data_IF_063656335609
#
_entry.id   IF_063656335609
#
_cell.length_a   1.000
_cell.length_b   1.000
_cell.length_c   1.000
_cell.angle_alpha   90.00
_cell.angle_beta   90.00
_cell.angle_gamma   90.00
#
_symmetry.space_group_name_H-M   'P 1'
#
loop_
_entity.id
_entity.type
_entity.pdbx_description
1 polymer ?
#
# COMPACT_ATOMS: atom_id res chain seq x y z
N UNK A 1 -50.52 -30.03 18.30
CA UNK A 1 -51.43 -29.27 17.20
C UNK A 1 -51.06 -28.54 16.31
N UNK A 2 -51.29 -29.14 14.95
CA UNK A 2 -51.23 -28.05 13.52
C UNK A 2 -50.42 -27.08 13.54
N UNK A 3 -49.05 -27.46 12.37
CA UNK A 3 -49.33 -27.60 10.94
C UNK A 3 -49.55 -26.25 10.01
N UNK A 4 -48.93 -25.70 9.29
CA UNK A 4 -49.19 -25.01 8.15
C UNK A 4 -47.54 -25.07 7.68
N UNK A 5 -47.42 -25.51 6.32
CA UNK A 5 -46.61 -25.22 5.61
C UNK A 5 -47.18 -24.38 3.92
N UNK A 6 -46.40 -24.34 2.97
CA UNK A 6 -45.53 -23.01 2.36
C UNK A 6 -46.99 -22.77 1.25
N UNK A 7 -46.46 -21.73 0.42
CA UNK A 7 -46.60 -21.08 -0.94
C UNK A 7 -45.53 -20.65 -1.65
N UNK A 8 -45.22 -21.47 -2.60
CA UNK A 8 -45.13 -21.18 -3.69
C UNK A 8 -45.49 -20.09 -4.74
N UNK A 9 -44.83 -19.25 -5.45
CA UNK A 9 -45.90 -18.71 -7.01
C UNK A 9 -44.54 -18.73 -7.94
N UNK A 10 -45.08 -19.59 -8.84
CA UNK A 10 -44.34 -19.55 -10.03
C UNK A 10 -44.55 -18.57 -10.93
N UNK A 11 -44.28 -17.97 -12.04
CA UNK A 11 -44.67 -16.98 -12.46
C UNK A 11 -45.35 -17.52 -14.22
N UNK A 12 -46.37 -16.42 -14.57
CA UNK A 12 -47.35 -16.72 -15.47
C UNK A 12 -46.59 -16.96 -17.27
N UNK A 13 -46.58 -17.97 -17.86
CA UNK A 13 -46.09 -18.01 -19.36
C UNK A 13 -47.56 -17.41 -20.31
N UNK A 14 -46.85 -16.73 -21.05
CA UNK A 14 -47.90 -16.28 -22.03
C UNK A 14 -47.65 -16.34 -23.67
N UNK A 15 -48.58 -17.30 -23.77
CA UNK A 15 -48.59 -18.05 -25.65
C UNK A 15 -50.03 -16.96 -26.10
N UNK A 16 -48.94 -16.83 -27.49
CA UNK A 16 -50.23 -16.83 -28.53
C UNK A 16 -49.67 -16.18 -29.73
N UNK A 17 -49.53 -16.55 -30.62
CA UNK A 17 -50.03 -16.43 -32.29
C UNK A 17 -49.94 -15.79 -33.09
N UNK A 18 -49.81 -15.06 -34.03
CA UNK A 18 -49.68 -16.00 -35.42
C UNK A 18 -50.16 -15.12 -35.89
N UNK A 19 -49.79 -14.57 -37.54
CA UNK A 19 -50.26 -14.00 -38.09
C UNK A 19 -49.34 -13.96 -40.05
N UNK A 20 -49.81 -14.21 -40.87
CA UNK A 20 -49.27 -14.71 -41.82
C UNK A 20 -49.09 -13.15 -43.10
N UNK A 21 -48.35 -13.12 -43.76
CA UNK A 21 -48.40 -12.97 -45.10
C UNK A 21 -47.87 -11.37 -45.76
N UNK A 22 -47.23 -11.83 -46.53
CA UNK A 22 -47.46 -10.80 -48.50
C UNK A 22 -46.76 -9.46 -47.99
N UNK A 23 -45.80 -9.59 -48.89
CA UNK A 23 -45.23 -9.93 -50.15
C UNK A 23 -45.16 -8.29 -51.06
N UNK A 24 -43.97 -7.93 -51.36
CA UNK A 24 -43.68 -7.29 -52.81
C UNK A 24 -42.63 -7.34 -53.06
N UNK A 25 -41.59 -8.02 -54.36
CA UNK A 25 -40.42 -7.82 -54.64
C UNK A 25 -40.47 -6.65 -55.14
N UNK A 26 -39.37 -5.76 -54.98
CA UNK A 26 -38.55 -5.06 -56.22
C UNK A 26 -37.44 -4.73 -56.14
N UNK A 27 -37.09 -5.20 -57.24
CA UNK A 27 -36.08 -4.84 -58.20
C UNK A 27 -34.30 -4.69 -57.40
N UNK A 28 -33.88 -5.86 -57.24
CA UNK A 28 -32.02 -5.54 -57.96
C UNK A 28 -31.82 -4.56 -58.90
N UNK A 29 -31.52 -3.36 -58.58
CA UNK A 29 -30.66 -2.60 -59.56
C UNK A 29 -29.61 -1.87 -59.03
N UNK A 30 -28.58 -2.63 -59.62
CA UNK A 30 -27.07 -2.55 -59.86
C UNK A 30 -26.26 -1.97 -58.43
N UNK A 31 -25.65 -2.81 -58.12
CA UNK A 31 -24.59 -2.00 -56.84
C UNK A 31 -23.14 -2.25 -58.03
N UNK A 32 -23.61 -2.17 -59.20
CA UNK A 32 -22.42 -1.85 -59.99
C UNK A 32 -22.28 -0.38 -60.32
N UNK A 33 -23.37 0.21 -60.21
CA UNK A 33 -22.43 1.96 -60.37
C UNK A 33 -21.90 2.61 -59.29
N UNK A 34 -21.68 1.63 -58.08
CA UNK A 34 -21.38 2.56 -56.81
C UNK A 34 -20.06 1.88 -57.20
N UNK A 35 -19.38 1.29 -57.96
CA UNK A 35 -17.94 1.04 -57.33
C UNK A 35 -17.02 1.48 -58.50
N UNK A 36 -17.87 2.44 -59.56
CA UNK A 36 -16.79 3.07 -60.33
C UNK A 36 -16.70 4.42 -60.38
N UNK A 37 -17.47 5.03 -59.41
CA UNK A 37 -17.09 6.77 -59.63
C UNK A 37 -16.64 7.32 -58.19
N UNK A 38 -16.46 6.78 -57.23
CA UNK A 38 -15.43 7.32 -56.12
C UNK A 38 -14.36 7.42 -56.35
N UNK A 39 -13.03 8.32 -56.86
CA UNK A 39 -12.03 7.98 -56.61
C UNK A 39 -11.60 7.83 -54.99
N UNK A 40 -10.55 6.56 -54.86
CA UNK A 40 -10.32 6.16 -53.51
C UNK A 40 -9.64 7.54 -53.20
N UNK A 41 -10.16 8.58 -52.32
CA UNK A 41 -9.38 9.41 -51.27
C UNK A 41 -8.82 8.52 -50.22
N UNK A 42 -7.42 8.25 -50.31
CA UNK A 42 -6.75 7.83 -49.17
C UNK A 42 -7.20 8.26 -48.24
N UNK A 43 -7.69 6.82 -47.64
CA UNK A 43 -8.07 7.44 -46.26
C UNK A 43 -6.36 6.80 -45.79
N UNK A 44 -5.66 8.21 -45.18
CA UNK A 44 -4.61 8.06 -44.14
C UNK A 44 -5.05 7.38 -43.20
N UNK A 45 -4.90 5.80 -43.10
CA UNK A 45 -4.99 5.44 -41.19
C UNK A 45 -4.24 6.07 -40.73
N UNK A 46 -4.87 7.56 -39.95
CA UNK A 46 -3.95 7.63 -39.16
C UNK A 46 -3.63 6.89 -37.86
N UNK A 47 -1.99 6.09 -38.36
CA UNK A 47 -2.10 5.29 -36.81
C UNK A 47 -2.08 6.09 -35.55
N UNK A 48 -3.34 5.34 -35.09
CA UNK A 48 -3.64 5.35 -33.98
C UNK A 48 -2.36 4.73 -32.89
N UNK A 49 -2.09 6.11 -32.69
CA UNK A 49 -0.85 5.70 -31.51
C UNK A 49 -1.23 5.48 -30.27
N UNK A 50 -0.89 3.70 -30.52
CA UNK A 50 -1.16 3.40 -29.18
C UNK A 50 -0.87 3.70 -27.92
N UNK A 51 -1.12 5.00 -27.33
CA UNK A 51 -0.56 5.08 -26.05
C UNK A 51 -0.40 4.11 -24.91
N UNK A 52 1.01 3.81 -24.63
CA UNK A 52 1.50 2.78 -24.39
C UNK A 52 0.78 2.22 -23.19
N UNK A 53 -0.05 1.55 -22.84
CA UNK A 53 -0.76 1.07 -21.36
C UNK A 53 0.42 0.99 -20.28
N UNK A 54 -0.24 2.18 -19.32
CA UNK A 54 0.80 2.42 -18.45
C UNK A 54 1.41 3.72 -17.63
N UNK A 55 1.25 4.60 -19.51
CA UNK A 55 1.28 6.22 -19.05
C UNK A 55 0.97 6.79 -18.23
N UNK A 56 -0.96 6.42 -18.11
CA UNK A 56 -2.01 7.59 -17.44
C UNK A 56 -2.04 6.73 -16.06
N UNK A 57 -2.04 7.42 -15.05
CA UNK A 57 -2.68 7.13 -13.85
C UNK A 57 -3.97 7.94 -13.44
N UNK A 58 -4.86 7.38 -12.97
CA UNK A 58 -6.14 8.23 -12.43
C UNK A 58 -5.69 8.12 -11.00
N UNK A 59 -5.98 9.43 -10.72
CA UNK A 59 -5.59 10.26 -9.28
C UNK A 59 -7.22 9.03 -8.39
N UNK A 60 -6.76 8.19 -7.22
CA UNK A 60 -8.28 8.11 -6.82
C UNK A 60 -8.97 8.51 -5.40
N UNK A 61 -8.50 10.25 -5.16
CA UNK A 61 -8.86 10.92 -4.54
C UNK A 61 -9.73 11.89 -5.32
N UNK A 62 -9.09 13.01 -6.48
CA UNK A 62 -9.46 13.81 -7.14
C UNK A 62 -10.01 13.36 -8.84
N UNK A 63 -9.53 12.19 -9.07
CA UNK A 63 -10.31 11.27 -10.41
C UNK A 63 -9.43 11.76 -11.56
N UNK A 64 -8.24 13.07 -11.38
CA UNK A 64 -7.77 13.79 -12.27
C UNK A 64 -6.17 12.49 -12.96
N UNK A 65 -6.50 12.53 -14.45
CA UNK A 65 -5.61 11.50 -15.64
C UNK A 65 -4.27 12.31 -15.05
N UNK A 66 -3.21 11.71 -15.15
CA UNK A 66 -2.17 12.34 -14.53
C UNK A 66 -1.12 11.45 -15.16
N UNK A 67 -0.04 11.92 -15.69
CA UNK A 67 0.87 11.29 -16.93
C UNK A 67 2.26 10.77 -15.71
N UNK A 68 2.95 9.47 -15.82
CA UNK A 68 3.41 8.74 -15.25
C UNK A 68 4.88 9.06 -14.46
N UNK A 69 5.55 9.99 -15.70
CA UNK A 69 7.12 10.52 -15.34
C UNK A 69 7.11 11.44 -14.98
N UNK A 70 5.33 12.52 -14.33
CA UNK A 70 5.13 13.79 -13.45
C UNK A 70 5.20 12.93 -12.24
N UNK A 71 4.66 12.06 -11.61
CA UNK A 71 4.13 11.32 -10.59
C UNK A 71 5.38 11.27 -9.83
N UNK A 72 6.40 10.49 -11.11
CA UNK A 72 7.61 9.86 -10.67
C UNK A 72 8.07 11.75 -9.50
N UNK A 73 8.23 12.45 -10.08
CA UNK A 73 8.47 13.80 -9.83
C UNK A 73 8.26 14.17 -8.77
N UNK A 74 7.09 13.91 -8.64
CA UNK A 74 6.38 14.26 -7.16
C UNK A 74 6.33 13.19 -6.23
N UNK A 75 7.18 12.13 -6.14
CA UNK A 75 6.82 10.67 -5.32
C UNK A 75 5.90 10.38 -4.97
N UNK A 76 5.26 10.34 -6.49
CA UNK A 76 3.59 9.44 -6.48
C UNK A 76 2.69 10.20 -4.97
N UNK A 77 3.15 11.84 -5.73
CA UNK A 77 1.79 12.49 -4.63
C UNK A 77 1.25 13.65 -5.99
N UNK A 78 -0.50 13.44 -5.50
CA UNK A 78 -0.86 14.22 -6.91
C UNK A 78 -0.35 15.60 -6.73
N UNK A 79 -0.46 15.88 -8.05
CA UNK A 79 0.03 17.51 -8.18
C UNK A 79 -1.61 18.31 -7.95
N UNK A 80 -2.94 17.80 -7.56
CA UNK A 80 -3.69 18.50 -7.93
C UNK A 80 -4.61 18.53 -7.04
N UNK A 81 -4.13 17.60 -5.90
CA UNK A 81 -5.30 17.41 -4.67
C UNK A 81 -4.06 17.15 -3.63
N UNK A 82 -2.87 17.02 -3.77
CA UNK A 82 -1.86 16.31 -2.98
C UNK A 82 -2.08 15.01 -1.91
N UNK A 83 -3.00 14.58 -2.60
CA UNK A 83 -3.27 12.48 -2.23
C UNK A 83 -1.92 12.11 -2.93
N UNK A 84 -1.20 11.48 -1.67
CA UNK A 84 -0.37 10.47 -1.48
C UNK A 84 -0.88 9.23 -1.98
N UNK A 85 -0.22 8.84 -3.30
CA UNK A 85 -0.42 7.47 -3.51
C UNK A 85 0.13 6.14 -3.01
N UNK A 86 0.34 5.09 -2.98
CA UNK A 86 0.54 4.18 -2.54
C UNK A 86 1.89 3.70 -3.25
N UNK A 87 3.22 3.84 -2.60
CA UNK A 87 4.51 3.51 -3.02
C UNK A 87 5.17 1.93 -2.83
N UNK A 88 5.58 1.13 -3.26
CA UNK A 88 6.29 -0.31 -2.92
C UNK A 88 7.22 0.37 -1.73
N UNK A 89 7.99 -0.63 -1.03
CA UNK A 89 8.68 -0.97 0.07
C UNK A 89 10.29 -0.36 -0.55
N UNK A 90 10.44 -0.55 -1.44
CA UNK A 90 11.92 -0.10 -2.48
C UNK A 90 11.58 0.94 -2.78
N UNK A 91 10.72 1.10 -3.35
CA UNK A 91 10.57 2.90 -4.27
C UNK A 91 10.86 3.86 -3.09
N UNK A 92 10.07 3.79 -1.51
CA UNK A 92 10.10 4.37 -0.79
C UNK A 92 11.06 4.44 -0.11
N UNK A 93 12.32 3.26 0.31
CA UNK A 93 13.19 2.99 0.64
C UNK A 93 14.74 3.69 -0.22
N UNK A 94 14.67 3.68 -1.16
CA UNK A 94 15.28 4.54 -2.35
C UNK A 94 15.14 6.00 -2.61
N UNK A 95 13.89 6.64 -2.20
CA UNK A 95 13.51 8.24 -2.00
C UNK A 95 14.25 8.58 -0.63
N UNK A 96 14.29 7.46 0.13
CA UNK A 96 14.67 8.22 1.38
C UNK A 96 16.03 8.12 1.64
N UNK A 97 16.75 6.80 1.30
CA UNK A 97 18.06 6.88 1.81
C UNK A 97 19.02 7.46 0.84
N UNK A 98 21.12 7.36 1.28
CA UNK A 98 21.60 7.66 0.09
C UNK A 98 21.52 6.35 -1.17
N UNK A 99 21.59 6.56 -2.36
CA UNK A 99 22.36 5.31 -3.26
C UNK A 99 22.89 4.66 -3.23
N UNK A 100 24.36 5.24 -1.82
CA UNK A 100 25.38 4.25 -1.67
C UNK A 100 25.36 3.25 -0.56
N UNK A 101 26.43 2.51 -0.35
CA UNK A 101 26.59 1.56 0.87
C UNK A 101 25.32 1.06 1.27
N UNK A 102 24.36 0.55 0.73
CA UNK A 102 22.82 -0.05 1.35
C UNK A 102 23.61 -1.56 1.14
N UNK A 103 22.56 -1.99 2.27
CA UNK A 103 23.13 -3.36 2.83
C UNK A 103 21.54 -3.80 3.23
N UNK A 104 21.10 -4.90 2.40
CA UNK A 104 19.58 -5.74 2.79
C UNK A 104 19.99 -6.47 4.00
N UNK A 105 19.31 -6.13 5.23
CA UNK A 105 18.95 -6.94 6.18
C UNK A 105 17.92 -8.32 6.47
N UNK A 106 18.59 -9.50 5.88
CA UNK A 106 17.33 -10.98 6.04
C UNK A 106 16.57 -10.86 4.82
N UNK A 107 17.40 -11.10 4.00
CA UNK A 107 17.14 -10.84 2.36
C UNK A 107 17.47 -12.41 2.23
N UNK A 108 17.88 -13.26 2.74
CA UNK A 108 17.80 -14.87 3.01
C UNK A 108 16.54 -15.51 3.37
N UNK A 109 15.58 -14.63 4.36
CA UNK A 109 14.63 -15.23 4.86
C UNK A 109 13.43 -15.38 4.00
N UNK A 110 12.60 -16.46 3.93
CA UNK A 110 11.54 -16.92 3.47
C UNK A 110 10.47 -17.58 4.34
N UNK A 111 9.27 -16.94 3.92
CA UNK A 111 8.22 -17.50 5.11
C UNK A 111 7.64 -19.29 4.66
N UNK A 112 7.62 -19.85 5.84
CA UNK A 112 7.45 -21.10 6.07
C UNK A 112 5.80 -21.46 6.49
N UNK A 113 4.93 -21.83 5.65
CA UNK A 113 3.55 -22.69 5.75
C UNK A 113 3.64 -23.61 7.01
N UNK A 114 3.88 -23.28 8.11
CA UNK A 114 4.50 -24.61 9.45
C UNK A 114 2.95 -24.99 9.90
N UNK A 115 1.58 -24.45 9.70
CA UNK A 115 0.32 -24.81 9.95
C UNK A 115 -0.58 -25.46 8.76
N UNK A 116 0.10 -24.80 7.53
CA UNK A 116 -0.49 -25.68 6.60
C UNK A 116 -2.04 -25.37 6.32
N UNK A 117 -2.40 -23.68 6.61
CA UNK A 117 -3.37 -23.27 6.55
C UNK A 117 -4.13 -23.00 5.30
N UNK A 118 -5.70 -23.14 5.21
CA UNK A 118 -5.84 -23.20 4.37
C UNK A 118 -7.51 -22.58 4.43
N UNK A 119 -7.56 -21.38 3.83
CA UNK A 119 -9.39 -20.85 3.90
C UNK A 119 -10.13 -21.40 2.12
N UNK A 120 -10.01 -19.92 1.86
CA UNK A 120 -10.62 -20.49 0.31
C UNK A 120 -9.52 -20.86 -0.71
N UNK A 121 -8.12 -20.73 -0.04
CA UNK A 121 -6.82 -20.79 -0.59
C UNK A 121 -5.83 -21.44 0.42
N UNK A 122 -4.95 -22.19 -0.01
CA UNK A 122 -3.91 -22.57 1.01
C UNK A 122 -3.05 -21.10 0.94
N UNK A 123 -2.38 -21.38 2.14
CA UNK A 123 -1.59 -20.16 2.49
C UNK A 123 0.07 -19.80 1.43
N UNK A 124 0.23 -21.35 1.05
CA UNK A 124 1.62 -21.45 0.13
C UNK A 124 1.31 -20.65 -1.26
N UNK A 125 -0.08 -20.70 -1.41
CA UNK A 125 -0.29 -20.53 -2.91
C UNK A 125 -0.68 -18.77 -2.46
N UNK A 126 -1.18 -18.29 -1.62
CA UNK A 126 -0.81 -16.60 -1.41
C UNK A 126 0.42 -16.23 -1.35
N UNK A 127 0.83 -17.19 -0.58
CA UNK A 127 2.48 -16.43 -0.61
C UNK A 127 3.25 -16.29 -1.95
N UNK A 128 3.41 -17.66 -3.10
CA UNK A 128 3.48 -17.15 -4.40
C UNK A 128 2.70 -16.53 -5.30
N UNK A 129 1.78 -16.07 -5.17
CA UNK A 129 1.19 -14.81 -5.42
C UNK A 129 2.00 -13.87 -5.09
N UNK A 130 1.68 -13.32 -3.97
CA UNK A 130 2.21 -12.43 -3.15
C UNK A 130 3.76 -11.85 -3.95
N UNK A 131 4.62 -12.87 -3.68
CA UNK A 131 5.96 -13.10 -4.57
C UNK A 131 6.42 -12.63 -5.84
N UNK A 132 5.62 -13.15 -6.64
CA UNK A 132 5.33 -12.86 -7.92
C UNK A 132 4.78 -11.84 -7.91
N UNK A 133 3.81 -11.20 -7.88
CA UNK A 133 3.24 -9.90 -7.74
C UNK A 133 4.37 -8.84 -7.64
N UNK A 134 5.20 -8.81 -5.85
CA UNK A 134 5.66 -7.62 -5.33
C UNK A 134 7.40 -7.60 -5.97
N UNK A 135 7.75 -8.88 -6.63
CA UNK A 135 9.33 -9.52 -6.53
C UNK A 135 9.74 -9.48 -5.22
N UNK A 136 8.94 -9.58 -3.98
CA UNK A 136 9.88 -9.44 -2.65
C UNK A 136 9.24 -10.97 -1.92
N UNK A 137 10.11 -11.33 -0.61
CA UNK A 137 10.06 -12.88 0.16
C UNK A 137 8.58 -12.46 0.82
N UNK A 138 8.49 -10.92 1.49
CA UNK A 138 7.85 -10.93 2.47
C UNK A 138 7.70 -9.40 2.47
N UNK A 139 6.58 -9.18 3.29
CA UNK A 139 5.72 -7.63 3.75
C UNK A 139 6.67 -6.94 4.21
N UNK A 140 8.30 -6.93 4.99
CA UNK A 140 8.92 -5.66 5.33
C UNK A 140 10.20 -6.18 4.61
N UNK A 141 11.06 -5.28 4.17
CA UNK A 141 12.16 -4.56 3.22
C UNK A 141 13.13 -3.87 4.85
N UNK A 142 14.58 -4.50 4.94
CA UNK A 142 15.10 -3.55 5.69
C UNK A 142 16.16 -3.59 5.38
N UNK A 143 16.79 -1.91 5.40
CA UNK A 143 17.98 -1.98 5.08
C UNK A 143 19.04 -0.86 5.61
N UNK A 144 20.46 -1.17 6.07
CA UNK A 144 21.23 -0.05 6.37
C UNK A 144 22.04 0.30 5.60
N UNK A 145 22.17 1.50 5.60
CA UNK A 145 22.19 2.59 4.75
C UNK A 145 22.62 4.13 5.38
N UNK A 146 22.51 4.98 4.33
CA UNK A 146 22.92 6.79 5.39
C UNK A 146 21.78 7.50 4.62
N UNK A 147 21.78 8.30 5.37
CA UNK A 147 20.86 9.70 5.15
C UNK A 147 21.39 10.61 5.54
N UNK A 148 21.29 11.40 4.34
CA UNK A 148 22.32 12.70 3.92
C UNK A 148 23.61 12.43 4.58
N UNK A 149 24.57 11.18 4.24
CA UNK A 149 25.85 10.81 4.80
C UNK A 149 25.64 10.33 6.34
N UNK A 150 24.26 10.26 6.91
CA UNK A 150 24.03 9.79 8.45
C UNK A 150 24.37 8.54 7.81
N UNK A 151 24.73 7.61 8.56
CA UNK A 151 24.28 6.16 9.24
C UNK A 151 22.80 5.92 9.88
N UNK A 152 22.22 5.13 9.20
CA UNK A 152 20.67 4.69 9.77
C UNK A 152 20.77 3.42 9.37
N UNK A 153 19.23 2.76 9.74
CA UNK A 153 18.60 1.40 9.66
C UNK A 153 17.31 2.02 9.33
N UNK A 154 16.98 1.59 7.88
CA UNK A 154 15.56 1.67 7.45
C UNK A 154 14.97 1.17 7.27
N UNK A 155 13.75 0.34 7.53
CA UNK A 155 12.47 -0.45 7.18
C UNK A 155 11.59 0.13 6.24
N UNK A 156 10.90 -0.79 5.53
CA UNK A 156 9.92 -0.35 4.85
C UNK A 156 8.61 -1.60 4.69
N UNK A 157 7.33 -1.28 5.00
CA UNK A 157 6.50 -2.42 4.93
C UNK A 157 5.75 -2.51 2.81
N UNK A 158 5.99 -3.77 2.93
CA UNK A 158 5.42 -3.73 1.49
C UNK A 158 3.49 -4.38 1.53
N UNK A 159 3.20 -3.28 1.53
CA UNK A 159 1.65 -3.44 1.62
C UNK A 159 0.73 -4.01 0.26
N UNK A 160 1.57 -4.51 -0.83
CA UNK A 160 1.05 -4.95 -2.20
C UNK A 160 1.07 -6.76 -1.42
N UNK A 161 2.56 -7.21 -0.52
CA UNK A 161 2.30 -8.07 -0.20
C UNK A 161 1.29 -8.68 0.90
N UNK A 162 0.49 -9.07 0.64
CA UNK A 162 -0.55 -9.66 1.47
C UNK A 162 -0.99 -8.88 2.35
N UNK A 163 -1.18 -7.47 2.32
CA UNK A 163 -1.66 -6.08 2.96
C UNK A 163 -0.59 -5.60 3.53
N UNK A 164 0.32 -5.80 3.74
CA UNK A 164 1.90 -5.54 4.71
C UNK A 164 1.70 -6.03 6.13
N UNK A 165 1.02 -7.64 5.60
CA UNK A 165 0.69 -8.23 7.45
C UNK A 165 1.76 -8.75 7.26
N UNK A 166 1.89 -8.62 8.85
CA UNK A 166 2.93 -9.01 9.91
C UNK A 166 2.85 -10.21 10.05
N UNK A 167 4.09 -11.41 9.73
CA UNK A 167 4.14 -12.91 9.65
C UNK A 167 5.61 -12.72 10.56
N UNK A 168 5.86 -14.23 11.00
CA UNK A 168 7.23 -14.56 11.60
C UNK A 168 8.73 -13.78 10.52
N UNK A 169 8.18 -13.40 9.21
CA UNK A 169 9.69 -13.05 8.89
C UNK A 169 9.58 -11.26 8.81
N UNK A 170 8.48 -10.94 9.11
CA UNK A 170 8.67 -8.98 9.42
C UNK A 170 9.15 -8.88 10.97
N UNK A 171 8.87 -10.03 11.92
CA UNK A 171 8.99 -9.69 12.50
C UNK A 171 10.71 -10.22 13.30
N UNK A 172 10.88 -10.82 12.28
CA UNK A 172 12.73 -11.25 12.00
C UNK A 172 13.32 -9.75 11.70
N UNK A 173 13.07 -9.91 10.68
CA UNK A 173 14.22 -8.57 9.45
C UNK A 173 13.71 -7.17 10.01
N UNK A 174 12.51 -7.17 11.14
CA UNK A 174 12.52 -6.02 12.00
C UNK A 174 13.47 -6.46 13.29
N UNK A 175 13.64 -7.22 13.76
CA UNK A 175 14.71 -7.28 14.50
C UNK A 175 16.43 -7.45 14.49
N UNK A 176 16.32 -7.67 13.19
CA UNK A 176 17.14 -7.71 12.17
C UNK A 176 18.18 -6.49 12.20
N UNK A 177 16.92 -5.65 12.09
CA UNK A 177 17.25 -4.09 11.68
C UNK A 177 17.76 -3.34 12.91
N UNK A 178 16.88 -3.87 13.84
CA UNK A 178 17.40 -3.00 15.45
C UNK A 178 18.45 -3.75 15.92
N UNK A 179 18.92 -5.20 15.66
CA UNK A 179 20.26 -5.39 15.91
C UNK A 179 21.55 -4.78 15.24
N UNK A 180 21.53 -4.53 13.91
CA UNK A 180 22.15 -3.36 13.10
C UNK A 180 22.04 -2.44 13.73
N UNK A 181 20.61 -1.92 14.02
CA UNK A 181 21.14 -0.47 14.33
C UNK A 181 21.93 -0.06 16.16
N UNK A 182 21.99 -1.35 16.79
CA UNK A 182 22.90 -1.03 18.51
C UNK A 182 23.35 -1.82 17.64
N UNK A 183 24.64 -2.67 16.80
CA UNK A 183 25.56 -2.42 16.87
C UNK A 183 26.54 -1.28 15.90
N UNK A 184 25.75 -0.57 15.02
CA UNK A 184 26.16 0.74 14.64
C UNK A 184 26.03 1.97 15.77
N UNK A 185 25.14 1.88 16.59
CA UNK A 185 24.97 2.45 16.95
C UNK A 185 24.35 3.81 16.50
N UNK A 186 23.23 3.34 15.56
CA UNK A 186 22.77 4.28 14.67
C UNK A 186 21.28 4.54 14.75
N UNK A 187 20.70 5.62 14.48
CA UNK A 187 18.88 5.84 14.68
C UNK A 187 18.61 4.79 13.29
N UNK A 188 17.10 4.17 14.30
CA UNK A 188 16.36 3.50 13.30
C UNK A 188 14.96 4.09 12.76
N UNK A 189 14.48 3.86 11.69
CA UNK A 189 13.45 4.99 10.92
C UNK A 189 12.21 3.04 10.50
N UNK A 190 11.27 3.13 10.32
CA UNK A 190 10.14 2.05 10.11
C UNK A 190 9.30 2.65 9.32
N UNK A 191 9.00 2.82 8.18
CA UNK A 191 7.94 3.09 7.19
C UNK A 191 6.97 2.14 7.18
N UNK A 192 5.66 2.34 8.38
CA UNK A 192 5.10 1.09 8.82
C UNK A 192 3.45 1.35 7.45
N UNK A 193 3.01 0.20 6.94
CA UNK A 193 2.16 0.06 5.88
C UNK A 193 1.13 -1.44 5.75
N UNK A 194 0.27 -1.29 7.10
CA UNK A 194 -0.36 -3.06 7.32
C UNK A 194 -1.60 -2.91 8.04
N UNK A 195 -2.31 -4.63 7.14
CA UNK A 195 -3.32 -4.33 7.68
C UNK A 195 -3.35 -4.73 8.88
N UNK A 196 -2.11 -5.47 9.52
CA UNK A 196 -1.99 -5.60 11.26
C UNK A 196 -1.63 -6.92 11.09
N UNK A 197 -1.83 -8.65 11.78
CA UNK A 197 -0.87 -9.56 11.93
C UNK A 197 -1.14 -10.50 10.79
N UNK A 198 -0.50 -10.99 10.60
CA UNK A 198 -1.06 -12.69 9.75
C UNK A 198 -1.94 -13.28 9.95
N UNK A 199 -2.85 -13.13 9.58
CA UNK A 199 -4.14 -14.20 9.81
C UNK A 199 -3.75 -16.18 9.95
N UNK A 200 -2.93 -16.15 8.53
CA UNK A 200 -2.66 -17.69 8.07
C UNK A 200 -1.12 -18.13 9.12
N UNK A 201 -0.70 -16.74 9.90
CA UNK A 201 0.25 -17.57 11.02
C UNK A 201 -0.03 -17.21 12.15
N UNK A 202 -1.47 -17.73 12.22
CA UNK A 202 -2.30 -17.52 13.73
C UNK A 202 -1.55 -16.81 14.78
N UNK A 203 -1.62 -17.73 16.37
CA UNK A 203 -0.36 -17.18 17.16
C UNK A 203 0.87 -16.63 16.80
N UNK A 204 1.17 -17.45 16.13
CA UNK A 204 2.88 -17.15 15.55
C UNK A 204 3.34 -15.69 14.85
N UNK A 205 2.12 -14.76 14.41
CA UNK A 205 1.80 -13.64 13.86
C UNK A 205 1.93 -12.40 14.86
N UNK A 206 0.72 -12.83 15.83
CA UNK A 206 0.89 -12.26 17.57
C UNK A 206 1.96 -12.17 18.20
N UNK A 207 3.06 -13.23 18.00
CA UNK A 207 4.18 -13.26 18.92
C UNK A 207 5.02 -12.48 18.31
N UNK A 208 5.09 -11.86 17.25
CA UNK A 208 5.90 -11.09 16.66
C UNK A 208 5.65 -9.49 17.15
N UNK A 209 3.91 -8.69 17.50
CA UNK A 209 4.41 -8.20 18.56
C UNK A 209 5.04 -7.51 19.24
N UNK A 210 5.31 -8.77 20.68
CA UNK A 210 6.02 -8.78 21.71
C UNK A 210 7.39 -9.17 21.31
N UNK A 211 7.52 -9.81 20.18
CA UNK A 211 9.25 -9.93 19.54
C UNK A 211 9.72 -8.15 18.89
N UNK A 212 8.80 -7.93 18.80
CA UNK A 212 9.46 -6.52 18.11
C UNK A 212 9.48 -5.53 19.20
N UNK A 213 8.92 -5.31 20.21
CA UNK A 213 8.44 -4.71 21.31
C UNK A 213 9.51 -4.77 22.08
N UNK A 214 10.13 -5.96 22.52
CA UNK A 214 11.22 -6.14 23.23
C UNK A 214 12.49 -5.71 22.64
N UNK A 215 12.42 -6.06 21.31
CA UNK A 215 13.83 -5.07 20.49
C UNK A 215 13.35 -3.61 20.57
N UNK A 216 12.89 -2.92 20.73
CA UNK A 216 12.76 -1.62 20.16
C UNK A 216 12.97 -1.05 22.01
N UNK A 217 12.54 -1.93 23.02
CA UNK A 217 13.00 -1.66 24.12
C UNK A 217 14.45 -1.44 24.46
N UNK A 218 15.09 -2.57 23.62
CA UNK A 218 17.04 -2.58 23.63
C UNK A 218 17.61 -1.12 23.34
N UNK A 219 16.67 -0.63 22.13
CA UNK A 219 17.20 0.55 21.20
C UNK A 219 16.97 1.71 22.52
N UNK A 220 15.41 1.61 23.24
CA UNK A 220 15.52 2.60 23.89
C UNK A 220 16.63 3.10 25.49
N UNK A 221 17.16 1.59 25.74
CA UNK A 221 18.27 1.57 27.01
C UNK A 221 19.30 2.09 26.24
N UNK A 222 19.13 1.88 25.33
CA UNK A 222 20.95 2.42 24.13
C UNK A 222 20.57 3.60 24.01
N UNK A 223 19.72 4.31 24.15
CA UNK A 223 19.69 5.44 23.51
C UNK A 223 19.16 5.91 21.87
N UNK A 224 19.24 4.49 21.65
CA UNK A 224 19.01 5.00 20.24
C UNK A 224 18.04 5.10 19.54
N UNK A 225 17.84 6.74 18.53
CA UNK A 225 16.60 6.90 18.20
C UNK A 225 15.78 6.08 17.18
N UNK A 226 14.71 5.98 17.55
CA UNK A 226 13.40 4.93 16.74
C UNK A 226 12.66 6.10 16.02
N UNK A 227 12.33 6.40 14.46
CA UNK A 227 11.32 7.16 14.29
C UNK A 227 9.95 5.86 13.62
N UNK A 228 9.08 6.28 14.12
CA UNK A 228 8.13 5.76 13.30
C UNK A 228 6.97 6.56 12.05
N UNK A 229 7.43 6.31 10.83
CA UNK A 229 6.94 7.08 9.56
C UNK A 229 5.16 5.87 9.34
N UNK A 230 4.25 6.67 9.47
CA UNK A 230 2.98 5.88 9.55
C UNK A 230 2.17 6.51 7.92
N UNK A 231 2.34 5.22 7.43
CA UNK A 231 1.72 5.41 5.64
C UNK A 231 0.39 4.96 6.01
N UNK A 232 -0.22 4.85 4.50
CA UNK A 232 -2.03 4.39 4.26
C UNK A 232 -1.53 3.26 4.03
N UNK A 233 -2.23 2.07 4.61
CA UNK A 233 -2.87 2.48 5.74
C UNK A 233 -2.40 1.41 7.02
N UNK A 234 -2.32 2.05 8.22
CA UNK A 234 -1.88 1.04 9.35
C UNK A 234 -2.59 0.43 10.31
N UNK A 235 -2.73 -1.05 10.50
CA UNK A 235 -3.94 -1.11 11.57
C UNK A 235 -3.39 -2.12 11.70
N UNK A 236 -4.24 -2.74 13.40
CA UNK A 236 -4.32 -3.99 13.63
C UNK A 236 -3.13 -4.45 14.69
N UNK A 237 -2.06 -5.71 14.68
CA UNK A 237 -1.34 -5.84 15.60
C UNK A 237 -0.03 -4.87 15.27
N UNK A 238 0.63 -4.40 13.76
CA UNK A 238 1.04 -3.50 13.30
C UNK A 238 0.99 -2.18 14.36
N UNK A 239 0.00 -1.60 14.23
CA UNK A 239 -0.51 -0.04 15.40
C UNK A 239 -0.06 -0.82 16.46
N UNK A 240 -1.03 -1.77 16.66
CA UNK A 240 -0.73 -1.76 18.14
C UNK A 240 1.09 -2.54 18.53
N UNK A 241 1.59 -2.09 17.80
CA UNK A 241 3.40 -2.58 18.11
C UNK A 241 4.11 -1.75 17.73
N UNK A 242 4.48 -2.43 16.70
CA UNK A 242 6.00 -0.98 16.05
C UNK A 242 5.95 0.39 15.93
N UNK A 243 4.46 0.18 15.29
CA UNK A 243 4.00 1.43 14.72
C UNK A 243 4.18 2.56 15.72
N UNK A 244 2.96 2.45 16.40
CA UNK A 244 3.05 3.49 17.74
C UNK A 244 3.82 3.13 19.02
N UNK A 245 5.10 2.43 18.66
CA UNK A 245 6.06 2.82 19.96
C UNK A 245 7.74 3.79 19.53
N UNK A 246 7.55 4.58 18.25
CA UNK A 246 8.75 5.16 18.05
C UNK A 246 8.61 6.50 19.32
N UNK A 247 9.86 6.51 19.25
CA UNK A 247 10.09 8.06 20.12
C UNK A 247 9.68 9.06 19.54
N UNK A 248 9.81 9.07 18.27
CA UNK A 248 9.00 10.19 17.41
C UNK A 248 7.89 9.31 16.49
N UNK A 249 6.73 9.95 16.48
CA UNK A 249 5.66 9.08 15.52
C UNK A 249 5.47 10.30 14.32
N UNK A 250 5.54 9.64 13.15
CA UNK A 250 5.01 10.38 11.98
C UNK A 250 4.18 10.15 11.12
N UNK A 251 2.98 10.73 10.86
CA UNK A 251 2.49 10.12 9.54
C UNK A 251 2.35 11.11 8.51
N UNK A 252 2.41 10.06 6.94
CA UNK A 252 1.40 10.90 6.14
C UNK A 252 0.54 11.58 5.67
N UNK A 253 0.45 12.72 5.36
CA UNK A 253 -1.55 13.03 5.26
C UNK A 253 -2.18 12.85 4.73
N UNK A 254 -3.25 12.92 5.38
CA UNK A 254 -4.92 11.92 5.28
C UNK A 254 -4.52 10.27 5.36
N UNK A 255 -3.20 9.80 6.21
CA UNK A 255 -2.70 8.38 6.19
C UNK A 255 -4.17 7.59 6.99
N UNK A 256 -4.28 6.46 6.80
CA UNK A 256 -5.51 5.93 7.76
C UNK A 256 -5.26 4.90 8.70
N UNK A 257 -4.70 5.34 9.86
CA UNK A 257 -4.32 4.55 10.92
C UNK A 257 -5.25 4.27 12.17
N UNK A 258 -5.26 3.03 12.82
CA UNK A 258 -6.12 2.75 13.89
C UNK A 258 -5.78 1.38 13.93
N UNK A 259 -6.48 0.89 15.22
CA UNK A 259 -6.68 -0.64 15.23
C UNK A 259 -7.12 -1.54 14.47
N UNK A 260 -8.47 -1.12 14.44
CA UNK A 260 -9.54 -1.65 13.64
C UNK A 260 -9.93 -0.76 12.49
N UNK A 261 -10.15 -1.43 11.30
CA UNK A 261 -10.82 -0.40 10.38
C UNK A 261 -12.21 -0.18 10.27
N UNK A 262 -11.75 1.16 9.93
CA UNK A 262 -13.44 1.94 10.03
C UNK A 262 -15.13 1.09 9.70
N UNK A 263 -15.21 -0.09 8.67
CA UNK A 263 -16.06 -0.60 8.25
C UNK A 263 -15.95 -1.60 9.70
N UNK A 264 -15.11 -1.88 10.14
CA UNK A 264 -15.17 -2.77 11.18
C UNK A 264 -15.97 -2.12 12.57
N UNK A 265 -15.54 -1.27 12.48
CA UNK A 265 -15.69 -0.58 13.52
C UNK A 265 -17.52 0.18 13.55
N UNK A 266 -17.74 0.14 12.37
CA UNK A 266 -19.02 1.09 11.85
C UNK A 266 -20.45 -0.12 12.01
N UNK A 267 -19.48 -1.63 11.53
CA UNK A 267 -20.69 -2.79 11.25
C UNK A 267 -20.89 -3.34 12.67
N UNK A 268 -19.83 -3.33 13.53
CA UNK A 268 -19.52 -3.57 15.28
C UNK A 268 -20.30 -2.44 16.17
N UNK A 269 -20.56 -1.76 15.99
CA UNK A 269 -20.57 -0.29 16.70
C UNK A 269 -22.30 0.08 16.09
N UNK A 270 -22.62 -0.20 15.02
CA UNK A 270 -23.84 0.16 13.89
C UNK A 270 -23.63 1.59 13.89
N UNK A 271 -23.03 2.23 13.92
CA UNK A 271 -22.89 4.09 14.17
C UNK A 271 -22.34 4.62 12.86
N UNK A 272 -22.42 5.53 12.26
CA UNK A 272 -21.35 6.05 11.53
C UNK A 272 -20.16 6.96 12.19
N UNK A 273 -18.89 6.77 11.56
CA UNK A 273 -17.79 7.44 11.97
C UNK A 273 -17.80 8.28 11.72
N UNK A 274 -17.19 9.78 12.20
CA UNK A 274 -17.38 10.83 12.06
C UNK A 274 -16.51 11.12 10.73
N UNK A 275 -16.58 12.44 9.79
CA UNK A 275 -15.71 12.84 8.85
C UNK A 275 -14.51 12.77 9.48
N UNK A 276 -13.11 12.51 8.78
CA UNK A 276 -11.44 12.40 9.21
C UNK A 276 -11.42 11.54 10.58
N UNK A 277 -12.10 10.54 10.65
CA UNK A 277 -12.15 9.73 11.71
C UNK A 277 -10.95 8.53 11.37
N UNK A 278 -9.81 8.42 12.33
CA UNK A 278 -8.68 7.80 11.73
C UNK A 278 -7.84 7.94 11.05
N UNK A 279 -7.76 9.42 10.56
CA UNK A 279 -6.93 9.57 9.54
C UNK A 279 -5.57 10.79 10.47
N UNK A 280 -4.51 11.01 9.70
CA UNK A 280 -3.53 11.30 10.28
C UNK A 280 -3.87 12.65 11.32
N UNK A 281 -4.54 13.65 10.27
CA UNK A 281 -4.78 15.31 11.27
C UNK A 281 -5.78 15.08 12.38
N UNK A 282 -6.84 13.95 11.95
CA UNK A 282 -7.63 13.98 13.79
C UNK A 282 -7.00 13.35 14.53
N UNK A 283 -5.60 12.09 14.31
CA UNK A 283 -4.89 11.70 15.49
C UNK A 283 -3.68 12.48 16.06
N UNK A 284 -3.42 14.03 15.22
CA UNK A 284 -2.35 15.00 15.45
C UNK A 284 -3.01 15.72 16.72
N UNK A 285 -4.12 16.05 16.07
CA UNK A 285 -5.18 16.71 17.17
C UNK A 285 -5.15 16.15 18.40
N UNK A 286 -5.68 14.82 18.38
CA UNK A 286 -5.66 14.14 19.41
C UNK A 286 -4.55 14.02 20.44
N UNK A 287 -3.25 14.15 19.98
CA UNK A 287 -2.14 13.83 20.43
C UNK A 287 -1.63 12.21 20.54
N UNK A 288 -2.04 11.59 19.32
CA UNK A 288 -1.94 10.29 19.22
C UNK A 288 -0.79 10.25 17.97
N UNK A 289 -0.21 11.00 17.73
CA UNK A 289 1.01 11.28 16.66
C UNK A 289 1.65 12.94 16.63
N UNK A 290 2.91 12.76 16.74
CA UNK A 290 3.49 14.19 16.76
C UNK A 290 3.99 15.02 15.72
N UNK A 291 3.93 14.93 14.42
CA UNK A 291 3.75 14.87 13.44
C UNK A 291 3.40 14.90 11.81
N UNK A 292 2.59 15.92 11.44
CA UNK A 292 2.75 15.28 9.95
C UNK A 292 3.36 15.74 8.84
N UNK A 293 4.24 15.06 8.17
CA UNK A 293 5.26 15.40 7.17
C UNK A 293 4.81 15.06 5.57
N UNK A 294 4.52 15.45 4.29
CA UNK A 294 4.34 15.59 3.20
C UNK A 294 5.31 14.74 2.48
N UNK A 295 5.51 13.56 1.81
CA UNK A 295 6.43 12.83 1.62
C UNK A 295 7.69 13.41 0.58
N UNK A 296 7.41 14.45 0.05
CA UNK A 296 8.28 15.10 -0.22
C UNK A 296 9.54 16.14 0.72
N UNK A 297 8.82 16.04 2.03
CA UNK A 297 9.79 16.86 2.91
C UNK A 297 10.21 15.86 3.52
N UNK A 298 10.06 14.47 4.19
CA UNK A 298 10.26 13.67 5.10
C UNK A 298 11.89 13.44 5.33
N UNK A 299 12.38 12.97 3.81
CA UNK A 299 14.00 12.80 3.91
C UNK A 299 15.04 14.09 4.38
N UNK A 300 14.51 15.32 4.37
CA UNK A 300 14.99 16.24 4.60
C UNK A 300 14.85 16.91 6.05
N UNK A 301 13.92 16.50 6.48
CA UNK A 301 13.46 16.56 7.78
C UNK A 301 13.35 15.68 8.89
N UNK A 302 13.35 14.48 8.56
CA UNK A 302 13.95 13.42 9.41
C UNK A 302 15.17 13.43 9.57
N UNK A 303 16.31 13.79 8.67
CA UNK A 303 17.10 13.85 8.50
C UNK A 303 18.00 15.06 9.92
N UNK A 304 17.31 15.96 9.78
CA UNK A 304 17.87 17.21 10.74
C UNK A 304 17.00 16.49 11.99
N UNK A 305 15.75 16.13 12.23
CA UNK A 305 15.09 15.47 13.84
C UNK A 305 16.52 14.71 13.76
N UNK A 306 16.75 13.47 13.53
CA UNK A 306 17.94 12.55 13.79
C UNK A 306 18.90 13.02 13.71
N UNK A 307 19.66 14.30 13.38
CA UNK A 307 20.99 14.71 13.73
C UNK A 307 20.57 15.57 15.27
N UNK A 308 19.17 16.33 15.05
CA UNK A 308 19.00 16.89 16.71
C UNK A 308 18.63 15.80 17.48
N UNK A 309 18.19 14.74 17.47
CA UNK A 309 18.40 13.73 18.62
C UNK A 309 19.52 12.88 18.91
N UNK A 310 20.73 13.39 18.17
CA UNK A 310 21.90 12.78 18.23
C UNK A 310 23.04 13.81 18.81
N UNK A 311 22.59 15.10 18.83
CA UNK A 311 23.28 16.10 19.23
C UNK A 311 24.13 16.17 18.13
N UNK A 312 24.17 16.36 16.71
CA UNK A 312 25.20 15.86 15.69
C UNK A 312 24.94 17.61 15.26
N UNK A 313 25.67 18.40 14.13
CA UNK A 313 25.46 19.06 13.28
C UNK A 313 24.77 19.00 12.37
N UNK A 314 23.37 19.71 12.17
CA UNK A 314 22.03 19.88 10.70
C UNK A 314 23.66 19.02 9.59
N UNK A 315 22.45 18.16 9.22
CA UNK A 315 23.10 17.95 8.00
C UNK A 315 22.70 19.20 6.57
N UNK A 316 24.15 18.99 5.78
CA UNK A 316 23.80 20.11 4.71
C UNK A 316 22.92 19.15 3.23
N UNK A 317 21.87 20.08 2.94
CA UNK A 317 20.95 19.70 2.22
C UNK A 317 21.42 19.77 0.70
N UNK A 318 22.04 19.20 -0.11
CA UNK A 318 22.09 19.72 -1.38
C UNK A 318 20.79 20.47 -2.11
N UNK A 319 20.30 21.87 -2.42
CA UNK A 319 19.36 22.34 -3.07
C UNK A 319 18.84 21.36 -4.40
N UNK A 320 17.69 20.85 -4.16
CA UNK A 320 16.63 20.06 -4.99
C UNK A 320 16.56 20.76 -6.79
#
# INVERSE_FOLDING_TARGET
MASKQPNTLEPPRDQSAGGSAEGLENTRMSNWLRDKLIPSIMRSEAKKSSVPEGLWHKCPSCDAVLYRPELEKTLDVCPKCHHHMRIGARQRLDIFLDTDGREELGADLEPVDRLKFRDSKKYKDRLLAAQKQTGENDALIALRGKLVGMPVVACAFEFDFMGGSMGAIVGERFVRAVNAALEQRCPMLCFAASGGARMQEALISLMQMAKTSAALARLREEGIPFISVLTDPVYGGVSASLAMLGDVIVAEPRALIGFAGPRVIEQTVREKLPEGFQRSEFLLEHGAIDMIIPRSELRPRLARLLAQMQHKPSPVLESA
#
